data_IF_747910202805
#
_entry.id   IF_747910202805
#
_cell.length_a   1.000
_cell.length_b   1.000
_cell.length_c   1.000
_cell.angle_alpha   90.00
_cell.angle_beta   90.00
_cell.angle_gamma   90.00
#
_symmetry.space_group_name_H-M   'P 1'
#
loop_
_entity.id
_entity.type
_entity.pdbx_description
1 polymer ?
#
# COMPACT_ATOMS: atom_id res chain seq x y z
N UNK A 1 23.19 13.64 20.41
CA UNK A 1 22.28 12.69 20.70
C UNK A 1 21.99 12.06 19.48
N UNK A 2 22.51 10.97 18.80
CA UNK A 2 21.78 10.38 17.48
C UNK A 2 20.05 10.03 17.48
N UNK A 3 19.58 10.74 16.97
CA UNK A 3 18.14 10.54 16.52
C UNK A 3 18.06 9.02 15.46
N UNK A 4 17.80 8.03 15.84
CA UNK A 4 17.78 6.64 14.98
C UNK A 4 16.91 6.40 14.62
N UNK A 5 16.20 6.90 13.71
CA UNK A 5 15.08 6.44 13.27
C UNK A 5 14.57 5.12 13.45
N UNK A 6 13.54 4.67 13.96
CA UNK A 6 12.92 3.01 13.97
C UNK A 6 12.97 2.64 12.93
N UNK A 7 13.82 1.46 11.59
CA UNK A 7 13.57 1.47 10.51
C UNK A 7 11.85 0.58 10.28
N UNK A 8 11.62 1.07 9.26
CA UNK A 8 10.02 0.77 8.46
C UNK A 8 9.17 0.76 9.61
N UNK A 9 9.29 2.03 11.18
CA UNK A 9 7.65 1.94 12.16
C UNK A 9 7.13 3.02 10.80
N UNK A 10 5.70 2.49 11.17
CA UNK A 10 4.69 3.07 10.81
C UNK A 10 3.28 2.91 11.56
N UNK A 11 2.41 3.81 11.96
CA UNK A 11 1.65 3.63 12.78
C UNK A 11 0.11 3.99 11.97
N UNK A 12 0.09 4.47 10.89
CA UNK A 12 -1.45 4.32 10.46
C UNK A 12 -1.40 4.18 9.13
N UNK A 13 -2.51 3.97 7.98
CA UNK A 13 -2.94 3.68 6.72
C UNK A 13 -2.86 4.54 5.84
N UNK A 14 -2.10 5.93 6.33
CA UNK A 14 -2.36 7.08 5.99
C UNK A 14 -1.67 6.45 4.35
N UNK A 15 -2.40 7.31 2.89
CA UNK A 15 -1.63 7.54 1.61
C UNK A 15 -1.54 6.27 0.78
N UNK A 16 -0.50 6.21 0.73
CA UNK A 16 0.28 4.54 -0.30
C UNK A 16 0.49 3.70 0.70
N UNK A 17 0.57 3.60 1.84
CA UNK A 17 0.57 2.52 2.64
C UNK A 17 -0.79 1.42 2.53
N UNK A 18 -2.12 2.53 2.32
CA UNK A 18 -3.27 1.98 2.61
C UNK A 18 -3.17 0.86 1.16
N UNK A 19 -2.80 1.59 0.11
CA UNK A 19 -2.48 0.50 -1.45
C UNK A 19 -1.44 -0.56 -0.67
N UNK A 20 -0.11 -0.35 -0.70
CA UNK A 20 0.72 -1.29 0.13
C UNK A 20 0.02 -2.35 0.45
N UNK A 21 -0.29 -1.99 1.53
CA UNK A 21 -1.29 -2.82 2.56
C UNK A 21 -2.49 -3.93 2.27
N UNK A 22 -3.48 -3.21 1.57
CA UNK A 22 -4.31 -3.86 0.75
C UNK A 22 -3.87 -5.44 -0.58
N UNK A 23 -2.83 -5.04 -1.15
CA UNK A 23 -2.40 -5.49 -2.18
C UNK A 23 -1.44 -6.67 -1.83
N UNK A 24 -0.74 -6.35 -0.35
CA UNK A 24 0.05 -7.50 0.79
C UNK A 24 -1.30 -8.35 0.64
N UNK A 25 -2.33 -7.85 1.38
CA UNK A 25 -3.49 -8.69 1.72
C UNK A 25 -4.11 -9.36 0.37
N UNK A 26 -4.03 -9.50 -0.45
CA UNK A 26 -4.30 -9.45 -2.07
C UNK A 26 -6.23 -8.85 -2.17
N UNK A 27 -6.43 -7.86 -1.19
CA UNK A 27 -7.76 -6.90 -1.15
C UNK A 27 -7.84 -6.46 -2.89
N UNK A 28 -6.75 -5.90 -2.82
CA UNK A 28 -6.37 -4.70 -4.15
C UNK A 28 -5.67 -5.62 -5.52
N UNK A 29 -6.14 -5.87 -6.87
CA UNK A 29 -5.51 -6.76 -7.56
C UNK A 29 -5.37 -5.61 -8.93
N UNK A 30 -6.60 -5.09 -8.79
CA UNK A 30 -6.56 -4.02 -10.14
C UNK A 30 -6.28 -2.63 -10.10
N UNK A 31 -5.12 -1.90 -11.08
CA UNK A 31 -4.88 -0.68 -10.52
C UNK A 31 -5.43 0.02 -12.52
N UNK A 32 -5.70 1.58 -12.12
CA UNK A 32 -6.02 2.13 -13.23
C UNK A 32 -4.91 2.89 -12.92
N UNK A 33 -3.27 2.86 -13.92
CA UNK A 33 -2.50 3.85 -13.70
C UNK A 33 -1.87 4.05 -15.32
N UNK A 34 -0.91 4.86 -15.37
CA UNK A 34 0.05 4.57 -16.17
C UNK A 34 1.65 4.47 -15.88
N UNK A 35 1.98 3.42 -16.16
CA UNK A 35 3.01 2.90 -15.72
C UNK A 35 4.33 3.79 -15.68
N UNK A 36 4.64 4.43 -16.78
CA UNK A 36 5.39 5.08 -16.76
C UNK A 36 5.41 6.50 -16.31
N UNK A 37 4.56 6.88 -15.21
CA UNK A 37 4.47 7.77 -14.49
C UNK A 37 5.28 7.88 -13.08
N UNK A 38 6.21 8.54 -12.95
CA UNK A 38 6.87 8.47 -11.72
C UNK A 38 6.39 8.89 -10.52
N UNK A 39 6.43 8.96 -9.21
CA UNK A 39 5.44 9.31 -7.91
C UNK A 39 6.55 9.47 -7.29
N UNK A 40 6.33 11.13 -7.06
CA UNK A 40 7.13 11.47 -5.87
C UNK A 40 6.78 10.92 -4.47
N UNK A 41 7.90 9.83 -4.03
CA UNK A 41 7.81 9.85 -2.62
C UNK A 41 8.80 9.73 -2.71
N UNK A 42 8.99 10.37 -0.75
CA UNK A 42 9.83 10.49 0.03
C UNK A 42 9.76 10.32 1.35
N UNK A 43 11.17 9.12 2.00
CA UNK A 43 11.13 9.03 3.22
C UNK A 43 10.74 9.87 4.33
N UNK A 44 9.97 9.83 5.05
CA UNK A 44 9.79 10.72 6.39
C UNK A 44 11.23 11.27 7.05
N UNK A 45 12.42 10.32 7.15
CA UNK A 45 13.41 10.35 8.09
C UNK A 45 13.89 11.61 6.72
N UNK A 46 13.98 11.73 5.67
CA UNK A 46 14.57 12.45 4.69
C UNK A 46 14.31 14.20 5.31
N UNK A 47 12.76 13.95 5.04
CA UNK A 47 11.88 15.08 5.07
C UNK A 47 11.72 15.97 6.76
N UNK A 48 12.39 15.36 8.09
CA UNK A 48 12.11 15.18 8.95
C UNK A 48 13.91 16.14 9.11
N UNK A 49 15.20 15.33 8.61
CA UNK A 49 16.42 15.49 8.21
C UNK A 49 16.58 17.19 7.79
N UNK A 50 15.97 16.91 6.50
CA UNK A 50 15.64 18.42 6.07
C UNK A 50 15.15 19.56 6.71
N UNK A 51 13.99 19.19 7.24
CA UNK A 51 13.52 20.61 8.69
C UNK A 51 14.33 20.59 9.40
N UNK A 52 14.95 19.98 10.26
CA UNK A 52 16.06 20.14 11.15
C UNK A 52 16.94 21.38 10.55
N UNK A 53 17.79 21.21 9.52
CA UNK A 53 18.54 21.64 8.73
C UNK A 53 18.41 22.95 8.22
N UNK A 54 16.20 23.70 8.03
CA UNK A 54 15.91 24.52 7.42
C UNK A 54 16.15 25.44 9.04
N UNK A 55 15.53 24.78 9.73
CA UNK A 55 15.71 25.10 10.85
C UNK A 55 16.86 25.73 11.88
N UNK A 56 17.87 25.14 11.28
CA UNK A 56 19.18 25.64 11.81
C UNK A 56 19.70 26.94 10.72
N UNK A 57 19.36 26.82 9.58
CA UNK A 57 20.01 27.88 8.60
C UNK A 57 18.85 29.30 9.01
N UNK A 58 17.76 28.69 9.46
CA UNK A 58 17.38 29.95 9.81
C UNK A 58 17.37 30.74 10.77
N UNK A 59 17.74 30.15 11.99
CA UNK A 59 18.44 30.21 13.07
C UNK A 59 20.05 31.19 13.45
N UNK A 60 20.55 30.31 12.36
CA UNK A 60 22.07 30.82 12.06
C UNK A 60 22.35 32.00 11.11
N UNK A 61 21.22 32.10 10.09
CA UNK A 61 21.16 33.46 8.83
C UNK A 61 20.48 34.10 8.53
N UNK A 62 19.65 34.29 9.92
CA UNK A 62 18.21 35.15 9.52
C UNK A 62 18.32 36.73 9.59
N UNK A 63 19.50 37.01 9.51
CA UNK A 63 19.95 38.35 9.06
C UNK A 63 19.77 39.20 7.34
N UNK A 64 20.10 37.89 6.56
CA UNK A 64 20.14 38.14 5.73
C UNK A 64 18.40 37.77 4.45
N UNK A 65 17.73 37.47 4.70
CA UNK A 65 16.63 36.65 4.08
C UNK A 65 15.45 37.89 4.08
N UNK A 66 15.29 39.14 2.80
CA UNK A 66 13.91 39.94 3.62
C UNK A 66 12.70 39.13 3.01
N UNK A 67 12.86 38.10 2.62
CA UNK A 67 11.36 37.36 1.97
C UNK A 67 11.46 36.04 2.57
N UNK A 68 10.78 35.04 2.64
CA UNK A 68 10.84 33.61 3.64
C UNK A 68 10.75 32.72 2.35
N UNK A 69 12.04 32.01 2.93
CA UNK A 69 12.53 30.94 1.57
C UNK A 69 11.01 29.46 1.55
N UNK A 70 10.95 29.23 0.35
CA UNK A 70 10.35 28.15 0.40
C UNK A 70 11.09 26.96 0.02
N UNK A 71 11.21 25.47 0.34
CA UNK A 71 12.24 24.74 0.44
C UNK A 71 11.61 23.30 0.03
N UNK A 72 11.52 22.62 -0.95
CA UNK A 72 10.71 21.63 -1.20
C UNK A 72 11.02 20.43 -1.16
N UNK A 73 10.97 19.53 -0.53
CA UNK A 73 11.41 18.05 -0.16
C UNK A 73 11.20 17.49 -1.41
N UNK A 74 11.50 17.56 -2.43
CA UNK A 74 11.13 16.61 -3.89
C UNK A 74 12.28 16.25 -4.57
N UNK A 75 12.37 14.81 -5.38
CA UNK A 75 13.39 14.61 -6.58
C UNK A 75 13.91 16.15 -7.89
N UNK A 76 13.01 16.99 -7.46
CA UNK A 76 12.93 17.61 -8.70
C UNK A 76 13.05 17.68 -9.54
N UNK A 77 13.56 18.20 -10.73
CA UNK A 77 13.42 17.88 -12.34
C UNK A 77 14.28 16.34 -12.61
N UNK A 78 15.10 15.52 -12.04
CA UNK A 78 15.92 14.54 -11.44
C UNK A 78 15.23 13.19 -11.95
N UNK A 79 14.31 12.92 -12.89
CA UNK A 79 13.40 12.12 -13.29
C UNK A 79 14.30 10.59 -12.57
N UNK A 80 16.01 10.64 -12.76
CA UNK A 80 16.78 9.12 -12.36
C UNK A 80 16.62 9.12 -10.90
N UNK A 81 16.18 9.59 -10.10
CA UNK A 81 16.11 9.89 -8.76
C UNK A 81 14.48 9.40 -8.11
N UNK A 82 13.50 9.27 -9.11
CA UNK A 82 12.37 8.89 -8.80
C UNK A 82 12.42 7.26 -9.26
N UNK A 83 11.12 6.50 -8.07
CA UNK A 83 10.54 4.83 -8.49
C UNK A 83 10.00 5.31 -9.31
N UNK A 84 10.10 4.87 -10.73
CA UNK A 84 8.76 4.54 -11.73
C UNK A 84 7.69 4.09 -11.07
N UNK A 85 6.20 4.04 -11.41
CA UNK A 85 5.32 3.52 -10.78
C UNK A 85 5.22 2.03 -10.66
N UNK A 86 6.16 1.64 -12.28
CA UNK A 86 6.28 0.13 -12.34
C UNK A 86 7.34 -0.68 -11.56
N UNK A 87 8.20 0.20 -11.74
CA UNK A 87 9.20 -0.32 -10.44
C UNK A 87 9.24 -0.59 -9.26
N UNK A 88 7.95 0.42 -8.66
CA UNK A 88 7.73 0.51 -7.47
C UNK A 88 6.78 -0.88 -7.19
N UNK A 89 6.03 -0.92 -8.07
CA UNK A 89 4.65 -2.12 -8.13
C UNK A 89 5.37 -3.70 -7.90
N UNK A 90 6.69 -3.20 -8.92
CA UNK A 90 7.52 -5.03 -9.19
C UNK A 90 7.95 -4.99 -7.78
N UNK A 91 8.77 -3.81 -7.51
CA UNK A 91 9.46 -3.92 -5.87
C UNK A 91 9.16 -4.38 -4.62
N UNK A 92 7.20 -4.11 -4.73
CA UNK A 92 7.00 -4.37 -3.37
C UNK A 92 5.70 -5.58 -3.89
N UNK A 93 5.63 -6.36 -4.71
CA UNK A 93 5.18 -7.45 -5.12
C UNK A 93 6.05 -8.10 -4.98
N UNK A 94 7.51 -8.29 -5.75
CA UNK A 94 8.54 -9.43 -5.12
C UNK A 94 9.04 -9.39 -3.58
N UNK A 95 9.03 -7.96 -2.98
CA UNK A 95 9.32 -7.89 -1.56
C UNK A 95 8.00 -8.68 -0.57
N UNK A 96 6.64 -8.65 -1.15
CA UNK A 96 5.62 -9.15 -0.28
C UNK A 96 5.59 -10.61 -0.40
N UNK A 97 6.03 -10.68 -1.57
CA UNK A 97 5.93 -12.28 -2.28
C UNK A 97 7.25 -13.15 -0.76
N UNK A 98 8.06 -12.49 -0.91
CA UNK A 98 9.08 -13.04 -0.13
C UNK A 98 9.00 -12.81 1.49
N UNK A 99 8.13 -12.03 1.92
CA UNK A 99 8.26 -11.54 3.52
C UNK A 99 6.99 -12.61 3.71
N UNK A 100 5.76 -12.62 2.99
CA UNK A 100 4.66 -13.45 3.26
C UNK A 100 3.63 -12.91 4.59
N UNK A 101 2.61 -12.42 3.82
CA UNK A 101 1.90 -11.40 4.63
C UNK A 101 0.83 -12.37 5.35
N UNK A 102 0.25 -12.73 6.59
CA UNK A 102 -1.08 -13.75 6.61
C UNK A 102 -1.99 -13.97 5.78
N UNK A 103 -2.07 -14.96 4.73
CA UNK A 103 -2.94 -15.81 4.14
C UNK A 103 -2.02 -16.07 2.75
N UNK A 104 -0.65 -15.19 2.62
CA UNK A 104 -0.06 -15.17 1.54
C UNK A 104 -0.30 -16.80 0.62
N UNK A 105 0.03 -17.56 1.14
CA UNK A 105 -0.09 -18.97 0.76
C UNK A 105 -1.26 -19.04 0.02
N UNK A 106 -2.13 -18.78 0.17
CA UNK A 106 -3.59 -18.83 -0.43
C UNK A 106 -3.76 -18.06 -2.09
N UNK A 107 -3.65 -17.19 -1.67
CA UNK A 107 -3.27 -16.07 -2.90
C UNK A 107 -2.27 -15.33 -2.69
N UNK A 108 -1.55 -15.40 -4.19
CA UNK A 108 -0.59 -14.10 -3.87
C UNK A 108 -0.57 -12.99 -4.17
N UNK A 109 0.00 -11.81 -3.89
CA UNK A 109 -0.24 -10.48 -4.18
C UNK A 109 0.22 -10.13 -5.49
N UNK A 110 -0.40 -10.04 -6.25
CA UNK A 110 -0.32 -9.44 -7.84
C UNK A 110 -1.54 -8.30 -8.17
N UNK A 111 -0.79 -7.30 -8.63
CA UNK A 111 -1.86 -6.15 -9.57
C UNK A 111 -1.67 -5.94 -10.82
N UNK A 112 -2.56 -6.21 -11.09
CA UNK A 112 -2.60 -5.35 -12.84
C UNK A 112 -3.03 -4.01 -12.87
N UNK A 113 -2.10 -3.91 -13.73
CA UNK A 113 -2.01 -2.24 -13.92
C UNK A 113 -2.44 -1.89 -15.51
N UNK A 114 -3.79 -1.40 -15.76
CA UNK A 114 -4.43 -0.53 -17.14
C UNK A 114 -4.48 0.86 -16.91
N UNK A 115 -4.27 1.39 -18.00
CA UNK A 115 -5.04 2.33 -18.64
C UNK A 115 -6.13 2.43 -19.33
N UNK A 116 -6.61 1.34 -19.54
CA UNK A 116 -7.74 1.08 -20.18
C UNK A 116 -9.07 0.89 -19.56
N UNK A 117 -10.14 2.01 -19.54
CA UNK A 117 -10.98 2.41 -18.09
C UNK A 117 -12.21 0.60 -18.06
N UNK A 118 -12.57 0.28 -19.16
CA UNK A 118 -13.49 -0.93 -19.11
C UNK A 118 -12.94 -1.48 -18.53
N UNK A 119 -11.45 -1.96 -19.26
CA UNK A 119 -11.13 -3.51 -18.73
C UNK A 119 -10.62 -3.50 -17.69
N UNK A 120 -10.39 -2.27 -16.53
CA UNK A 120 -9.93 -1.87 -14.92
C UNK A 120 -11.45 -2.20 -14.31
N UNK A 121 -12.78 -1.94 -14.89
CA UNK A 121 -13.56 -2.00 -14.47
C UNK A 121 -14.32 -3.44 -14.07
N UNK A 122 -13.87 -4.25 -15.11
CA UNK A 122 -14.65 -5.60 -15.29
C UNK A 122 -13.75 -6.47 -14.59
N UNK A 123 -12.21 -6.30 -14.59
CA UNK A 123 -10.90 -7.06 -13.94
C UNK A 123 -11.41 -7.17 -12.46
N UNK A 124 -11.81 -5.21 -11.85
CA UNK A 124 -12.26 -4.97 -10.31
C UNK A 124 -13.54 -5.61 -9.79
N UNK A 125 -14.19 -5.78 -11.00
CA UNK A 125 -15.60 -6.41 -10.04
C UNK A 125 -15.28 -8.29 -9.95
N UNK A 126 -14.59 -9.04 -10.97
CA UNK A 126 -14.80 -10.03 -10.88
C UNK A 126 -14.06 -10.39 -9.91
N UNK A 127 -12.36 -9.69 -9.57
CA UNK A 127 -11.34 -10.05 -8.96
C UNK A 127 -11.40 -9.88 -7.48
N UNK A 128 -12.14 -8.20 -7.62
CA UNK A 128 -12.22 -7.80 -5.84
C UNK A 128 -13.89 -7.42 -5.42
N UNK A 129 -14.72 -6.88 -6.42
CA UNK A 129 -16.59 -6.64 -5.75
C UNK A 129 -17.06 -7.93 -6.22
N UNK A 130 -17.33 -9.01 -6.85
CA UNK A 130 -17.70 -10.31 -6.71
C UNK A 130 -17.75 -11.04 -5.58
N UNK A 131 -15.96 -11.53 -5.15
CA UNK A 131 -15.49 -12.21 -4.19
C UNK A 131 -15.97 -11.64 -2.44
N UNK A 132 -15.88 -10.25 -2.67
CA UNK A 132 -15.88 -9.54 -1.62
C UNK A 132 -17.78 -9.70 -0.97
N UNK A 133 -18.71 -9.98 -2.24
CA UNK A 133 -20.50 -10.13 -1.89
C UNK A 133 -20.25 -11.33 -1.43
N UNK A 134 -19.63 -12.21 -2.25
CA UNK A 134 -19.99 -13.90 -1.79
C UNK A 134 -19.11 -14.21 -0.76
N UNK A 135 -18.15 -13.36 0.11
CA UNK A 135 -17.43 -13.61 1.01
C UNK A 135 -18.58 -13.23 2.66
N UNK A 136 -19.35 -11.91 2.15
CA UNK A 136 -20.15 -11.66 2.83
C UNK A 136 -21.32 -12.22 3.16
N UNK A 137 -21.96 -12.35 2.19
CA UNK A 137 -23.29 -13.75 1.68
C UNK A 137 -23.11 -14.54 2.28
N UNK A 138 -21.83 -15.35 2.19
CA UNK A 138 -21.63 -17.07 3.19
C UNK A 138 -21.53 -16.70 4.61
N UNK A 139 -21.07 -15.18 4.81
CA UNK A 139 -20.87 -14.94 6.31
C UNK A 139 -22.62 -14.80 7.10
N UNK A 140 -23.09 -14.00 6.21
CA UNK A 140 -24.66 -13.97 7.04
C UNK A 140 -25.15 -15.14 7.23
N UNK A 141 -25.26 -15.86 5.94
CA UNK A 141 -25.73 -17.66 5.90
C UNK A 141 -24.79 -18.25 6.76
N UNK A 142 -23.62 -17.88 7.99
CA UNK A 142 -23.02 -18.80 8.91
C UNK A 142 -23.48 -17.96 10.14
N UNK A 143 -23.88 -17.14 9.87
CA UNK A 143 -24.10 -16.27 11.14
C UNK A 143 -22.67 -15.43 11.76
N UNK A 144 -21.97 -15.07 10.70
CA UNK A 144 -20.76 -14.48 11.02
C UNK A 144 -20.74 -13.01 10.67
N UNK A 145 -19.95 -11.73 11.52
CA UNK A 145 -19.46 -10.78 10.57
C UNK A 145 -19.45 -10.42 9.69
N UNK A 146 -20.34 -9.46 8.77
CA UNK A 146 -20.07 -9.39 7.67
C UNK A 146 -18.65 -8.05 7.61
N UNK A 147 -18.02 -7.66 6.27
CA UNK A 147 -17.19 -6.21 6.14
C UNK A 147 -16.39 -6.40 4.98
N UNK A 148 -16.66 -7.06 4.30
CA UNK A 148 -15.36 -7.21 3.17
C UNK A 148 -16.00 -6.69 2.13
N UNK A 149 -17.38 -5.73 1.81
CA UNK A 149 -17.76 -5.11 0.90
C UNK A 149 -17.33 -3.56 1.71
N UNK A 150 -17.68 -3.69 2.96
CA UNK A 150 -17.23 -2.08 3.78
C UNK A 150 -15.84 -2.45 3.43
N UNK A 151 -15.03 -3.31 3.59
CA UNK A 151 -13.49 -2.89 3.62
C UNK A 151 -12.86 -2.65 2.11
N UNK A 152 -13.61 -3.30 0.93
CA UNK A 152 -13.60 -2.99 -0.54
C UNK A 152 -13.86 -1.33 -0.83
N UNK A 153 -15.14 -1.34 -0.54
CA UNK A 153 -15.79 0.28 -0.69
C UNK A 153 -14.60 1.37 0.32
N UNK A 154 -14.01 1.06 1.33
CA UNK A 154 -12.94 1.87 1.74
C UNK A 154 -11.20 2.33 0.87
N UNK A 155 -11.09 0.25 0.46
CA UNK A 155 -9.67 0.58 -0.34
C UNK A 155 -10.42 1.54 -1.57
N UNK A 156 -11.21 1.41 -1.96
CA UNK A 156 -12.02 2.22 -3.34
C UNK A 156 -12.05 3.52 -3.43
N UNK A 157 -12.38 4.03 -2.03
CA UNK A 157 -12.36 5.35 -1.54
C UNK A 157 -10.36 5.77 -1.99
N UNK A 158 -9.83 5.11 -0.75
CA UNK A 158 -8.63 5.54 -1.02
C UNK A 158 -7.92 5.28 -2.53
N UNK A 159 -8.21 4.58 -3.40
CA UNK A 159 -7.60 4.45 -4.84
C UNK A 159 -8.12 5.40 -5.35
N UNK A 160 -9.16 6.00 -5.37
CA UNK A 160 -10.11 7.27 -5.99
C UNK A 160 -9.53 8.60 -5.49
N UNK A 161 -8.89 8.89 -3.90
CA UNK A 161 -8.94 9.93 -3.83
C UNK A 161 -6.99 9.72 -4.39
N UNK A 162 -6.32 8.87 -4.58
CA UNK A 162 -4.95 8.57 -4.90
C UNK A 162 -4.62 8.92 -6.06
N UNK A 163 -5.46 8.73 -7.05
CA UNK A 163 -6.05 8.29 -8.56
C UNK A 163 -5.32 9.74 -9.14
N UNK A 164 -5.36 10.92 -8.66
CA UNK A 164 -5.45 12.25 -9.09
C UNK A 164 -3.61 12.43 -9.07
N UNK A 165 -3.17 11.89 -7.87
CA UNK A 165 -1.68 12.48 -7.51
C UNK A 165 -1.09 11.46 -8.25
N UNK A 166 -1.55 10.01 -8.49
CA UNK A 166 -0.66 9.11 -9.07
C UNK A 166 -1.00 8.98 -10.92
N UNK A 167 -2.17 9.45 -11.41
CA UNK A 167 -1.83 10.08 -12.66
C UNK A 167 -1.16 10.88 -13.27
N UNK A 168 -0.91 11.81 -12.40
CA UNK A 168 -0.55 13.38 -13.13
C UNK A 168 0.96 13.49 -12.65
N UNK A 169 1.93 13.85 -13.41
CA UNK A 169 3.43 14.04 -13.45
C UNK A 169 3.53 15.37 -12.19
N UNK A 170 4.49 15.20 -11.33
CA UNK A 170 4.59 16.42 -10.59
C UNK A 170 5.67 16.77 -10.22
N UNK A 171 6.54 17.56 -11.22
CA UNK A 171 7.52 18.09 -10.93
C UNK A 171 7.38 19.54 -10.14
N UNK A 172 8.76 19.79 -8.85
CA UNK A 172 8.55 20.75 -7.76
C UNK A 172 10.11 21.66 -7.79
N UNK A 173 10.14 22.47 -8.25
CA UNK A 173 11.68 23.00 -8.12
C UNK A 173 12.09 22.86 -6.59
N UNK A 174 13.32 22.30 -6.68
CA UNK A 174 14.15 21.87 -5.32
C UNK A 174 15.47 23.04 -4.94
N UNK A 175 15.51 24.01 -5.72
CA UNK A 175 16.37 25.15 -6.15
C UNK A 175 16.93 25.43 -4.46
N UNK A 176 16.23 25.70 -3.75
CA UNK A 176 16.32 26.16 -1.91
C UNK A 176 16.53 25.30 -1.31
N UNK A 177 16.00 24.00 -1.61
CA UNK A 177 16.91 22.39 -1.18
C UNK A 177 18.21 21.87 -1.41
N UNK A 178 18.72 22.28 -2.62
CA UNK A 178 19.90 22.12 -3.25
C UNK A 178 21.17 22.95 -2.51
N UNK A 179 20.75 24.31 -2.50
CA UNK A 179 21.00 25.39 -1.70
C UNK A 179 21.49 25.35 -0.30
N UNK A 180 20.46 24.56 0.56
CA UNK A 180 20.76 23.98 1.67
C UNK A 180 21.71 23.37 2.11
N UNK A 181 21.43 21.84 0.96
CA UNK A 181 22.84 21.03 1.00
C UNK A 181 24.31 21.76 0.67
N UNK A 182 24.28 22.47 0.14
CA UNK A 182 25.17 23.42 -0.20
C UNK A 182 26.10 24.30 0.82
N UNK A 183 25.18 24.36 2.22
CA UNK A 183 25.58 25.36 3.27
C UNK A 183 25.82 24.06 4.51
N UNK A 184 25.78 23.09 4.16
CA UNK A 184 26.41 22.14 5.41
C UNK A 184 27.47 21.75 5.20
N UNK A 185 28.20 21.20 6.55
CA UNK A 185 29.69 20.94 6.33
C UNK A 185 29.57 19.54 6.05
N UNK A 186 30.47 18.48 5.70
CA UNK A 186 30.24 17.39 5.60
C UNK A 186 30.11 16.14 6.61
N UNK A 187 30.39 16.57 7.85
CA UNK A 187 30.04 16.06 9.22
C UNK A 187 28.45 16.22 9.11
N UNK A 188 27.73 17.18 8.99
CA UNK A 188 26.44 17.98 9.21
C UNK A 188 25.64 17.38 7.70
N UNK A 189 25.93 16.98 6.90
CA UNK A 189 26.05 15.83 5.23
C UNK A 189 25.67 14.58 6.41
N UNK A 190 26.63 13.61 6.57
CA UNK A 190 26.29 12.66 7.06
C UNK A 190 25.03 12.24 8.17
N UNK A 191 25.12 13.74 9.37
CA UNK A 191 24.44 12.74 10.42
C UNK A 191 22.87 13.38 9.77
N UNK A 192 22.41 14.54 9.60
CA UNK A 192 21.61 14.87 8.69
C UNK A 192 20.63 14.74 7.41
N UNK A 193 21.55 13.98 6.85
CA UNK A 193 21.43 13.14 5.36
C UNK A 193 19.73 13.45 5.09
N UNK A 194 19.76 14.36 3.47
CA UNK A 194 18.36 14.67 3.19
C UNK A 194 18.76 14.67 1.51
N UNK A 195 19.89 14.19 0.84
CA UNK A 195 19.62 14.39 -0.57
C UNK A 195 18.90 12.94 -0.54
N UNK A 196 18.14 13.42 -1.49
CA UNK A 196 16.82 12.19 -2.32
C UNK A 196 17.59 11.74 -2.86
N UNK A 197 18.72 11.60 -3.75
CA UNK A 197 19.30 10.80 -5.36
C UNK A 197 19.63 9.64 -4.48
N UNK A 198 20.32 10.06 -3.07
CA UNK A 198 21.06 8.50 -2.51
C UNK A 198 19.77 7.38 -1.87
N UNK A 199 18.78 7.35 -1.95
CA UNK A 199 17.67 6.88 -2.10
C UNK A 199 17.92 5.19 -2.75
N UNK A 200 17.89 4.33 -2.17
CA UNK A 200 18.15 3.07 -2.39
C UNK A 200 16.20 2.71 -2.47
N UNK A 201 15.43 2.41 -3.37
CA UNK A 201 14.41 2.08 -3.37
C UNK A 201 13.99 0.43 -3.32
N UNK A 202 14.82 -0.24 -3.48
CA UNK A 202 14.77 -1.85 -3.28
C UNK A 202 15.30 -1.73 -1.50
N UNK A 203 15.73 -1.44 -0.50
CA UNK A 203 16.63 -1.07 0.58
C UNK A 203 14.75 -0.69 0.96
N UNK A 204 14.42 0.28 0.84
CA UNK A 204 13.49 1.19 1.37
C UNK A 204 12.18 0.86 1.28
N UNK A 205 11.96 0.13 0.33
CA UNK A 205 10.59 -0.48 0.24
C UNK A 205 10.13 -2.05 0.82
N UNK A 206 11.54 -2.43 0.60
CA UNK A 206 11.44 -4.10 1.51
C UNK A 206 11.26 -3.43 2.71
N UNK A 207 12.18 -2.54 3.39
CA UNK A 207 12.00 -2.48 5.13
C UNK A 207 10.14 -1.75 5.13
N UNK A 208 10.12 -0.44 4.08
CA UNK A 208 8.28 -0.47 4.27
C UNK A 208 7.33 -1.58 4.28
N UNK A 209 7.93 -2.69 3.71
CA UNK A 209 6.92 -3.84 3.69
C UNK A 209 6.73 -4.87 5.26
N UNK A 210 8.50 -4.55 5.72
CA UNK A 210 8.33 -5.53 6.79
C UNK A 210 8.01 -4.44 8.01
N UNK A 211 7.90 -3.13 7.70
CA UNK A 211 7.07 -2.13 8.61
C UNK A 211 5.76 -2.30 8.65
N UNK A 212 5.60 -2.60 7.65
CA UNK A 212 3.48 -2.70 7.13
C UNK A 212 3.27 -4.08 8.14
N UNK A 213 3.82 -5.24 7.86
CA UNK A 213 3.49 -6.67 9.00
C UNK A 213 4.00 -6.59 10.07
N UNK A 214 5.19 -5.88 10.92
CA UNK A 214 5.20 -5.97 11.82
C UNK A 214 4.54 -4.48 12.73
N UNK A 215 4.36 -3.46 12.31
CA UNK A 215 4.20 -2.31 13.40
C UNK A 215 2.48 -1.99 13.13
N UNK A 216 1.77 -2.26 11.72
CA UNK A 216 0.42 -2.04 11.17
C UNK A 216 -0.55 -3.67 11.24
N UNK A 217 0.35 -4.68 10.95
CA UNK A 217 -0.54 -5.75 10.65
C UNK A 217 -0.34 -6.92 12.07
N UNK A 218 0.36 -6.21 12.93
CA UNK A 218 1.39 -6.75 14.38
C UNK A 218 1.16 -8.48 13.64
N UNK A 219 1.49 -8.68 12.66
CA UNK A 219 1.91 -9.89 12.39
C UNK A 219 3.22 -10.46 12.78
N UNK A 220 3.27 -12.19 13.13
CA UNK A 220 5.04 -13.03 13.23
C UNK A 220 5.57 -12.24 11.50
N UNK A 221 6.92 -11.82 11.79
CA UNK A 221 7.66 -11.89 11.37
C UNK A 221 7.90 -13.23 10.50
N UNK A 222 8.19 -14.13 10.99
CA UNK A 222 7.83 -15.60 10.36
C UNK A 222 6.74 -16.06 10.66
N UNK A 223 6.55 -17.06 9.10
CA UNK A 223 5.09 -17.07 9.12
C UNK A 223 4.53 -18.26 9.50
N UNK A 224 3.93 -18.27 10.37
CA UNK A 224 3.77 -19.54 11.59
C UNK A 224 2.60 -20.43 10.65
N UNK A 225 2.85 -21.85 11.23
CA UNK A 225 1.96 -22.75 10.61
C UNK A 225 0.47 -22.82 10.88
N UNK A 226 -0.14 -21.97 11.81
CA UNK A 226 -1.59 -21.33 12.41
C UNK A 226 -2.24 -20.74 11.46
N UNK A 227 -1.86 -20.02 10.41
CA UNK A 227 -2.49 -19.58 10.03
C UNK A 227 -3.07 -20.59 8.73
N UNK A 228 -1.96 -21.36 8.09
CA UNK A 228 -2.95 -22.48 7.26
C UNK A 228 -3.74 -22.97 7.85
N UNK A 229 -3.73 -23.49 8.75
CA UNK A 229 -5.18 -24.34 9.71
C UNK A 229 -6.58 -23.77 9.89
N UNK A 230 -6.47 -22.32 10.42
CA UNK A 230 -7.67 -21.32 10.43
C UNK A 230 -8.19 -21.33 9.29
N UNK A 231 -7.76 -21.03 8.16
CA UNK A 231 -7.82 -21.18 6.81
C UNK A 231 -8.77 -21.87 6.73
N UNK A 232 -8.20 -23.34 6.24
CA UNK A 232 -8.40 -24.60 5.57
C UNK A 232 -10.04 -24.95 6.53
N UNK A 233 -9.99 -24.31 7.60
CA UNK A 233 -11.21 -24.96 8.26
C UNK A 233 -12.17 -23.69 7.99
N UNK A 234 -11.47 -22.45 7.29
CA UNK A 234 -12.64 -21.66 7.08
C UNK A 234 -13.15 -21.70 5.31
N UNK A 235 -11.94 -22.53 4.78
CA UNK A 235 -12.48 -22.91 3.16
C UNK A 235 -13.45 -24.20 3.23
N UNK A 236 -12.93 -25.14 4.32
CA UNK A 236 -13.87 -25.94 4.01
C UNK A 236 -15.57 -25.67 5.17
N UNK A 237 -15.83 -25.05 5.96
CA UNK A 237 -17.16 -24.77 6.34
C UNK A 237 -17.67 -24.28 5.11
N UNK A 238 -17.17 -23.19 4.66
CA UNK A 238 -17.97 -22.33 3.37
C UNK A 238 -18.40 -23.55 2.78
N UNK A 239 -17.17 -24.30 1.81
CA UNK A 239 -17.56 -25.37 1.55
C UNK A 239 -19.12 -26.31 1.86
N UNK A 240 -18.63 -26.58 2.86
CA UNK A 240 -20.17 -27.19 3.52
C UNK A 240 -21.42 -26.35 3.61
N UNK A 241 -20.88 -25.21 3.51
CA UNK A 241 -22.00 -24.49 4.00
C UNK A 241 -22.64 -24.24 2.60
N UNK A 242 -22.23 -24.48 1.56
CA UNK A 242 -22.84 -24.24 -0.18
C UNK A 242 -23.08 -25.39 -0.79
N UNK A 243 -22.95 -26.76 -0.26
CA UNK A 243 -23.34 -27.74 -0.36
C UNK A 243 -24.36 -27.96 0.33
N UNK A 244 -24.90 -27.62 1.83
CA UNK A 244 -25.87 -27.84 2.35
C UNK A 244 -26.63 -26.63 1.97
N UNK A 245 -26.61 -25.93 1.25
CA UNK A 245 -27.82 -25.08 0.86
C UNK A 245 -28.06 -25.49 -0.64
N UNK A 246 -26.92 -25.92 -1.47
CA UNK A 246 -27.61 -26.58 -2.74
C UNK A 246 -28.11 -28.07 -2.24
N UNK A 247 -28.00 -29.08 -1.09
CA UNK A 247 -29.20 -29.90 -0.60
C UNK A 247 -30.41 -29.55 -0.51
N UNK A 248 -30.33 -28.49 0.15
CA UNK A 248 -31.88 -27.91 0.30
C UNK A 248 -32.76 -27.26 -0.50
N UNK A 249 -32.16 -26.67 -1.38
CA UNK A 249 -32.86 -26.38 -2.36
C UNK A 249 -33.60 -27.05 -3.22
N UNK A 250 -32.11 -28.34 -3.49
CA UNK A 250 -32.64 -29.34 -4.48
C UNK A 250 -33.98 -29.95 -3.66
N UNK A 251 -33.96 -30.36 -2.36
CA UNK A 251 -34.64 -30.99 -1.89
C UNK A 251 -36.25 -29.87 -1.08
N UNK A 252 -36.26 -29.10 -1.25
CA UNK A 252 -37.07 -28.31 -1.73
C UNK A 252 -38.30 -28.22 -3.16
N UNK A 253 -37.13 -28.20 -3.90
CA UNK A 253 -37.48 -28.27 -5.72
C UNK A 253 -38.39 -29.95 -5.64
N UNK A 254 -37.49 -30.53 -4.95
CA UNK A 254 -38.40 -32.33 -4.72
C UNK A 254 -39.54 -32.34 -4.21
N UNK A 255 -39.89 -31.74 -3.07
CA UNK A 255 -41.21 -31.76 -2.18
C UNK A 255 -42.00 -30.99 -2.40
N UNK A 256 -41.79 -30.19 -3.14
CA UNK A 256 -42.88 -29.09 -3.94
C UNK A 256 -43.30 -30.18 -5.08
N UNK A 257 -42.15 -30.58 -6.33
CA UNK A 257 -42.51 -31.42 -7.47
C UNK A 257 -43.90 -32.63 -6.78
N UNK A 258 -43.22 -33.41 -5.72
CA UNK A 258 -44.04 -34.13 -5.21
C UNK A 258 -45.49 -34.09 -4.59
N UNK A 259 -46.24 -32.97 -4.55
CA UNK A 259 -47.23 -32.23 -3.60
C UNK A 259 -48.41 -31.84 -5.29
N UNK A 260 -47.34 -31.91 -6.39
CA UNK A 260 -48.20 -31.21 -7.76
C UNK A 260 -48.42 -31.71 -8.42
N UNK A 261 -48.22 -33.42 -8.11
CA UNK A 261 -48.39 -34.76 -8.85
C UNK A 261 -48.91 -35.50 -8.20
#
# INVERSE_FOLDING_TARGET
>A
MKFLSIKGWIDNYSGTTSILTSLGKCLLRSGQANSYIDHPLIPVDIVANMTIVIGWITATKNNLLSNPMVYNCSTGSNYKTCVSFSDYVEIVIREQKSIGFENYRLIQPNLYLTTITPFYYIRRFFEEILPAYLIDFFSLLTFRKTGMVKLNKRISNVVATLNYFASNQWIFSNHNSQFLLNQMTDFDKEEFHFDVKDIDWTIYLRNYCIGVKKYLLKEPLHQSKKSKLTFRKILTRYFLSLLFFLFLTWFTRRYFRRKLF
#
